data_IF_561855524206
#
_entry.id   IF_561855524206
#
_cell.length_a   1.000
_cell.length_b   1.000
_cell.length_c   1.000
_cell.angle_alpha   90.00
_cell.angle_beta   90.00
_cell.angle_gamma   90.00
#
_symmetry.space_group_name_H-M   'P 1'
#
loop_
_entity.id
_entity.type
_entity.pdbx_description
1 polymer ?
#
# COMPACT_ATOMS: atom_id res chain seq x y z
N UNK A 1 30.10 62.29 3.24
CA UNK A 1 30.90 62.54 2.38
C UNK A 1 30.08 61.50 0.80
N UNK A 2 29.73 62.70 0.21
CA UNK A 2 30.49 63.27 -0.69
C UNK A 2 31.36 62.40 -1.42
N UNK A 3 31.03 62.29 -2.85
CA UNK A 3 31.88 62.36 -3.69
C UNK A 3 30.84 61.22 -5.01
N UNK A 4 30.37 62.03 -5.82
CA UNK A 4 30.35 62.30 -7.47
C UNK A 4 30.23 61.88 -8.32
N UNK A 5 29.18 61.10 -9.07
CA UNK A 5 28.62 62.24 -10.41
C UNK A 5 29.73 61.92 -11.52
N UNK A 6 29.24 60.66 -12.46
CA UNK A 6 29.37 60.80 -13.52
C UNK A 6 28.09 60.30 -14.55
N UNK A 7 27.53 61.36 -15.04
CA UNK A 7 26.57 60.81 -16.14
C UNK A 7 27.19 60.47 -17.81
N UNK A 8 26.82 59.69 -17.80
CA UNK A 8 27.01 59.27 -19.54
C UNK A 8 25.32 59.17 -19.51
N UNK A 9 25.21 60.22 -20.33
CA UNK A 9 24.18 61.10 -21.60
C UNK A 9 24.73 60.19 -22.74
N UNK A 10 24.19 59.37 -23.44
CA UNK A 10 24.59 58.85 -25.02
C UNK A 10 23.19 59.61 -25.42
N UNK A 11 23.56 60.18 -26.57
CA UNK A 11 22.19 61.14 -27.08
C UNK A 11 21.44 60.03 -28.04
N UNK A 12 20.12 60.29 -27.63
CA UNK A 12 19.05 59.96 -29.07
C UNK A 12 19.36 60.68 -29.93
N UNK A 13 20.25 59.72 -30.90
CA UNK A 13 20.30 60.44 -32.59
C UNK A 13 19.08 59.68 -33.01
N UNK A 14 18.02 60.48 -33.01
CA UNK A 14 16.88 60.35 -33.85
C UNK A 14 17.60 60.23 -35.25
N UNK A 15 18.00 58.68 -36.07
CA UNK A 15 18.13 58.47 -37.58
C UNK A 15 16.80 58.93 -38.10
N UNK A 16 16.08 59.50 -38.49
CA UNK A 16 15.08 60.24 -39.33
C UNK A 16 15.42 59.55 -40.99
N UNK A 17 15.25 58.62 -41.34
CA UNK A 17 15.67 57.79 -42.73
C UNK A 17 13.77 57.97 -43.57
N UNK A 18 14.04 59.07 -43.67
CA UNK A 18 12.89 59.46 -44.72
C UNK A 18 13.17 58.36 -45.79
N UNK A 19 12.89 57.12 -46.36
CA UNK A 19 12.71 56.55 -47.05
C UNK A 19 11.63 56.49 -47.91
N UNK A 20 11.74 57.38 -49.48
CA UNK A 20 10.99 57.63 -49.67
C UNK A 20 10.09 56.51 -50.83
N UNK A 21 8.78 57.03 -50.30
CA UNK A 21 7.59 56.45 -51.08
C UNK A 21 8.22 56.11 -52.63
N UNK A 22 8.64 55.05 -52.91
CA UNK A 22 8.50 54.62 -54.27
C UNK A 22 7.50 53.71 -54.08
N UNK A 23 6.30 54.41 -55.58
CA UNK A 23 5.17 54.06 -55.21
C UNK A 23 5.76 53.21 -56.96
N UNK A 24 6.21 52.10 -56.78
CA UNK A 24 6.10 50.98 -57.54
C UNK A 24 4.59 49.94 -56.75
N UNK A 25 4.03 49.45 -58.07
CA UNK A 25 3.02 48.78 -57.90
C UNK A 25 3.58 47.20 -57.27
N UNK A 26 4.14 47.63 -55.95
CA UNK A 26 4.37 46.07 -55.62
C UNK A 26 3.29 45.57 -54.53
N UNK A 27 2.30 44.50 -55.36
CA UNK A 27 0.94 44.14 -55.01
C UNK A 27 1.30 43.84 -53.51
N UNK A 28 0.61 44.48 -52.22
CA UNK A 28 0.54 43.85 -51.32
C UNK A 28 -0.94 42.81 -50.82
N UNK A 29 0.21 41.64 -49.75
CA UNK A 29 -0.24 40.71 -49.67
C UNK A 29 -2.36 40.67 -49.65
N UNK A 30 -3.54 40.41 -49.30
CA UNK A 30 -4.79 40.55 -49.61
C UNK A 30 -4.61 40.59 -48.09
N UNK A 31 -5.47 41.37 -47.44
CA UNK A 31 -6.28 41.37 -45.82
C UNK A 31 -6.51 40.17 -45.06
N UNK A 32 -7.36 39.66 -45.99
CA UNK A 32 -8.15 38.04 -46.18
C UNK A 32 -7.25 36.92 -46.15
N UNK A 33 -6.06 37.18 -46.85
CA UNK A 33 -4.84 36.10 -46.34
C UNK A 33 -4.40 36.20 -45.22
N UNK A 34 -4.06 37.48 -44.76
CA UNK A 34 -3.28 37.52 -43.21
C UNK A 34 -4.00 37.08 -42.68
N UNK A 35 -5.39 37.65 -42.11
CA UNK A 35 -6.41 37.29 -41.60
C UNK A 35 -6.73 35.63 -41.19
N UNK A 36 -6.34 34.79 -42.35
CA UNK A 36 -6.57 33.47 -42.09
C UNK A 36 -5.28 33.04 -41.58
N UNK A 37 -4.37 33.18 -41.85
CA UNK A 37 -2.75 32.72 -41.23
C UNK A 37 -3.00 33.26 -40.05
N UNK A 38 -3.09 34.55 -39.47
CA UNK A 38 -3.49 35.20 -37.81
C UNK A 38 -4.54 33.98 -37.53
N UNK A 39 -5.63 33.72 -37.55
CA UNK A 39 -6.36 32.76 -37.24
C UNK A 39 -5.63 31.57 -36.74
N UNK A 40 -4.94 30.95 -37.78
CA UNK A 40 -4.80 29.74 -37.63
C UNK A 40 -3.40 29.32 -36.57
N UNK A 41 -2.83 30.91 -36.66
CA UNK A 41 -1.73 31.16 -35.54
C UNK A 41 -2.53 30.69 -34.20
N UNK A 42 -3.39 31.76 -34.04
CA UNK A 42 -4.19 32.22 -32.80
C UNK A 42 -4.82 30.64 -32.44
N UNK A 43 -5.67 30.23 -33.48
CA UNK A 43 -5.76 28.92 -32.99
C UNK A 43 -4.68 27.38 -32.45
N UNK A 44 -3.83 27.23 -33.60
CA UNK A 44 -2.48 26.93 -33.01
C UNK A 44 -1.94 27.08 -31.42
N UNK A 45 -1.81 28.46 -30.92
CA UNK A 45 -1.68 28.81 -29.81
C UNK A 45 -2.95 28.58 -28.83
N UNK A 46 -3.99 28.55 -29.14
CA UNK A 46 -4.91 28.06 -28.54
C UNK A 46 -5.38 26.45 -28.41
N UNK A 47 -4.12 25.78 -28.81
CA UNK A 47 -3.85 24.24 -28.81
C UNK A 47 -4.77 23.46 -29.75
N UNK A 48 -5.11 23.60 -30.72
CA UNK A 48 -5.83 23.64 -32.17
C UNK A 48 -5.06 21.93 -32.26
N UNK A 49 -3.85 21.84 -31.91
CA UNK A 49 -2.95 20.53 -32.35
C UNK A 49 -3.35 19.64 -31.80
N UNK A 50 -3.79 19.55 -30.44
CA UNK A 50 -4.49 19.03 -29.22
C UNK A 50 -5.70 18.60 -29.30
N UNK A 51 -6.57 19.75 -29.43
CA UNK A 51 -8.16 19.50 -29.40
C UNK A 51 -8.92 19.73 -30.12
N UNK A 52 -8.35 19.98 -31.96
CA UNK A 52 -9.05 20.68 -33.14
C UNK A 52 -8.27 19.89 -33.72
N UNK A 53 -7.68 18.53 -33.94
CA UNK A 53 -6.87 17.73 -34.60
C UNK A 53 -7.42 17.63 -36.05
N UNK A 54 -8.51 17.19 -36.15
CA UNK A 54 -9.39 16.56 -37.24
C UNK A 54 -9.42 17.59 -38.41
N UNK A 55 -10.44 19.00 -37.50
CA UNK A 55 -10.75 20.15 -37.99
C UNK A 55 -9.57 20.80 -38.62
N UNK A 56 -8.13 20.34 -38.01
CA UNK A 56 -7.27 21.85 -38.10
C UNK A 56 -6.48 21.40 -39.69
N UNK A 57 -6.65 19.68 -39.89
CA UNK A 57 -6.14 18.97 -40.60
C UNK A 57 -6.69 19.20 -41.99
N UNK A 58 -8.07 19.11 -41.74
CA UNK A 58 -9.47 19.71 -43.18
C UNK A 58 -9.05 21.24 -43.50
N UNK A 59 -8.56 21.49 -42.78
CA UNK A 59 -8.48 23.16 -43.39
C UNK A 59 -6.78 23.52 -43.88
N UNK A 60 -5.63 22.79 -43.48
CA UNK A 60 -4.40 23.33 -43.57
C UNK A 60 -3.79 22.99 -44.94
N UNK A 61 -4.50 22.17 -46.05
CA UNK A 61 -3.89 21.95 -47.23
C UNK A 61 -4.74 23.21 -47.99
N UNK A 62 -6.02 23.89 -47.41
CA UNK A 62 -6.61 25.09 -48.44
C UNK A 62 -5.49 26.13 -47.64
N UNK A 63 -5.57 26.12 -46.76
CA UNK A 63 -4.38 27.38 -46.05
C UNK A 63 -2.85 27.34 -46.99
N UNK A 64 -2.57 26.28 -46.98
CA UNK A 64 -0.56 26.32 -47.95
C UNK A 64 -1.29 26.01 -49.13
N UNK A 65 -2.39 26.03 -49.94
CA UNK A 65 -2.73 26.36 -51.19
C UNK A 65 -2.98 27.62 -51.38
N UNK A 66 -3.87 28.53 -50.57
CA UNK A 66 -3.71 29.44 -50.17
C UNK A 66 -2.18 30.46 -50.26
N UNK A 67 -1.42 30.35 -49.31
CA UNK A 67 0.13 30.82 -49.57
C UNK A 67 1.24 30.50 -50.29
N UNK A 68 0.48 29.44 -50.96
CA UNK A 68 1.19 29.46 -52.45
C UNK A 68 1.07 30.12 -53.04
N UNK A 69 -0.10 30.44 -53.30
CA UNK A 69 -0.75 31.53 -54.34
C UNK A 69 -0.70 32.77 -54.33
N UNK A 70 -0.52 33.43 -52.91
CA UNK A 70 0.08 34.34 -52.45
C UNK A 70 1.57 34.74 -52.59
N UNK A 71 2.54 33.65 -52.21
CA UNK A 71 3.98 33.57 -52.90
C UNK A 71 3.98 33.91 -54.42
N UNK A 72 3.58 33.22 -54.77
CA UNK A 72 3.61 33.14 -56.41
C UNK A 72 2.83 35.09 -56.95
N UNK A 73 2.39 35.90 -56.23
CA UNK A 73 1.53 36.86 -56.66
C UNK A 73 0.41 36.82 -57.01
N UNK A 74 -0.30 35.80 -57.21
CA UNK A 74 -1.82 35.67 -57.88
C UNK A 74 -2.21 35.66 -56.47
N UNK A 75 -2.31 37.24 -56.53
CA UNK A 75 -3.71 37.75 -55.17
C UNK A 75 -5.20 37.64 -55.31
N UNK A 76 -5.25 37.62 -56.54
CA UNK A 76 -6.88 37.35 -56.97
C UNK A 76 -7.40 36.04 -56.85
N UNK A 77 -6.22 34.81 -56.82
CA UNK A 77 -6.77 33.78 -56.67
C UNK A 77 -6.86 33.17 -55.05
N UNK A 78 -5.55 33.85 -54.66
CA UNK A 78 -4.93 33.83 -53.00
C UNK A 78 -6.88 34.33 -52.22
N UNK A 79 -6.97 35.37 -52.62
CA UNK A 79 -7.90 35.67 -52.08
C UNK A 79 -9.43 35.05 -52.13
N UNK A 80 -10.04 34.47 -53.40
CA UNK A 80 -10.72 33.69 -53.55
C UNK A 80 -10.74 32.47 -52.57
N UNK A 81 -9.44 32.01 -52.43
CA UNK A 81 -9.20 30.25 -51.52
C UNK A 81 -9.44 31.21 -49.76
N UNK A 82 -8.98 32.44 -49.75
CA UNK A 82 -8.93 32.71 -48.56
C UNK A 82 -10.74 32.96 -47.22
N UNK A 83 -11.36 33.11 -48.38
CA UNK A 83 -12.79 33.34 -47.89
C UNK A 83 -13.57 32.54 -47.40
N UNK A 84 -13.89 31.17 -48.07
CA UNK A 84 -13.94 30.16 -47.00
C UNK A 84 -13.27 29.50 -46.04
N UNK A 85 -12.35 29.74 -46.40
CA UNK A 85 -11.40 29.58 -45.15
C UNK A 85 -11.00 30.25 -43.86
N UNK A 86 -11.84 31.68 -44.15
CA UNK A 86 -12.00 32.41 -42.77
C UNK A 86 -12.55 32.06 -41.66
N UNK A 87 -13.74 31.46 -41.80
CA UNK A 87 -14.97 31.24 -41.23
C UNK A 87 -14.69 30.06 -40.32
N UNK A 88 -14.11 28.83 -41.59
CA UNK A 88 -13.47 27.59 -41.39
C UNK A 88 -12.41 27.59 -40.11
N UNK A 89 -11.66 28.20 -40.34
CA UNK A 89 -10.03 28.73 -39.14
C UNK A 89 -10.60 29.57 -38.09
N UNK A 90 -11.58 30.38 -37.55
CA UNK A 90 -12.22 31.19 -36.87
C UNK A 90 -12.38 29.94 -35.67
N UNK A 91 -13.37 29.28 -36.51
CA UNK A 91 -14.13 28.01 -35.97
C UNK A 91 -13.12 27.05 -35.36
N UNK A 92 -12.19 26.57 -35.27
CA UNK A 92 -11.24 26.28 -35.13
C UNK A 92 -10.45 26.84 -33.81
N UNK A 93 -10.56 27.77 -33.54
CA UNK A 93 -10.29 28.40 -32.21
C UNK A 93 -11.11 28.39 -30.91
N UNK A 94 -12.16 28.45 -31.69
CA UNK A 94 -13.40 27.79 -30.41
C UNK A 94 -13.88 26.35 -30.01
N UNK A 95 -13.74 25.58 -30.91
CA UNK A 95 -13.46 24.46 -31.11
C UNK A 95 -12.53 24.07 -29.99
N UNK A 96 -11.20 24.38 -30.13
CA UNK A 96 -10.23 23.89 -29.68
C UNK A 96 -10.48 24.51 -28.20
N UNK A 97 -10.42 25.85 -27.84
CA UNK A 97 -11.29 26.28 -26.46
C UNK A 97 -11.96 25.37 -26.13
N UNK A 98 -12.87 25.10 -26.35
CA UNK A 98 -14.36 24.38 -25.59
C UNK A 98 -13.27 23.03 -25.06
N UNK A 99 -13.00 22.11 -26.21
CA UNK A 99 -12.07 20.75 -25.62
C UNK A 99 -11.40 21.14 -25.04
N UNK A 100 -10.72 21.75 -24.80
CA UNK A 100 -9.78 22.24 -23.67
C UNK A 100 -9.73 22.47 -22.20
N UNK A 101 -11.42 23.67 -22.27
CA UNK A 101 -12.02 23.42 -20.83
C UNK A 101 -12.62 22.59 -20.63
N UNK A 102 -13.22 21.61 -21.45
CA UNK A 102 -13.75 20.33 -20.72
C UNK A 102 -12.42 19.27 -20.79
N UNK A 103 -11.16 18.88 -21.51
CA UNK A 103 -10.00 18.53 -20.65
C UNK A 103 -9.35 18.97 -19.32
N UNK A 104 -9.59 20.36 -19.02
CA UNK A 104 -8.72 20.81 -18.10
C UNK A 104 -9.68 19.83 -17.15
N UNK A 105 -10.97 19.92 -17.08
CA UNK A 105 -11.28 20.06 -16.30
C UNK A 105 -11.82 18.45 -15.42
N UNK A 106 -11.57 17.54 -16.47
CA UNK A 106 -11.02 16.16 -16.53
C UNK A 106 -9.36 15.70 -16.15
N UNK A 107 -8.82 16.32 -16.47
CA UNK A 107 -7.75 16.47 -15.87
C UNK A 107 -8.03 16.97 -14.21
N UNK A 108 -8.01 18.15 -13.88
CA UNK A 108 -8.30 18.65 -12.40
C UNK A 108 -9.16 17.55 -11.78
N UNK A 109 -9.83 16.38 -12.19
CA UNK A 109 -11.07 15.35 -11.91
C UNK A 109 -10.26 14.25 -11.41
N UNK A 110 -9.36 14.23 -12.68
CA UNK A 110 -8.65 12.65 -12.38
C UNK A 110 -7.36 13.24 -11.41
N UNK A 111 -6.78 14.24 -11.22
CA UNK A 111 -5.58 14.96 -9.79
C UNK A 111 -6.48 14.36 -8.75
N UNK A 112 -7.49 14.94 -8.51
CA UNK A 112 -8.10 15.24 -7.08
C UNK A 112 -8.46 13.50 -7.22
N UNK A 113 -8.74 12.84 -7.80
CA UNK A 113 -8.95 11.21 -7.71
C UNK A 113 -7.66 10.59 -7.22
N UNK A 114 -6.68 10.93 -7.75
CA UNK A 114 -5.58 10.34 -7.73
C UNK A 114 -5.03 10.95 -6.06
N UNK A 115 -4.67 12.31 -5.74
CA UNK A 115 -4.52 12.68 -4.70
C UNK A 115 -6.19 12.04 -3.69
N UNK A 116 -6.92 11.78 -3.44
CA UNK A 116 -7.48 11.03 -2.74
C UNK A 116 -6.82 9.38 -2.85
N UNK A 117 -6.78 8.83 -3.52
CA UNK A 117 -6.30 7.39 -3.60
C UNK A 117 -4.96 7.72 -2.89
N UNK A 118 -3.92 8.34 -3.38
CA UNK A 118 -2.95 8.59 -2.20
C UNK A 118 -2.81 8.56 -0.90
N UNK A 119 -4.24 9.68 -0.32
CA UNK A 119 -4.58 9.64 0.93
C UNK A 119 -4.88 8.00 1.65
N UNK A 120 -5.63 7.40 1.04
CA UNK A 120 -6.02 5.87 1.47
C UNK A 120 -4.41 5.25 1.46
N UNK A 121 -3.71 5.17 0.60
CA UNK A 121 -2.54 4.41 0.41
C UNK A 121 -1.24 4.93 1.98
N UNK A 122 -1.56 6.34 1.81
CA UNK A 122 -1.02 6.59 3.34
C UNK A 122 -1.52 6.06 4.79
N UNK A 123 -3.11 5.98 4.73
CA UNK A 123 -3.70 5.62 5.94
C UNK A 123 -3.59 3.76 6.10
N UNK A 124 -2.87 3.36 5.20
CA UNK A 124 -2.43 1.66 5.71
C UNK A 124 -1.13 1.99 5.23
N UNK A 125 -0.26 3.00 5.51
CA UNK A 125 0.88 2.75 5.95
C UNK A 125 2.03 2.42 4.61
N UNK A 126 1.21 2.74 3.38
CA UNK A 126 1.96 2.06 1.65
C UNK A 126 3.33 2.45 1.77
N UNK A 127 3.81 3.73 2.45
CA UNK A 127 5.02 4.00 2.10
C UNK A 127 5.89 2.94 2.91
N UNK A 128 5.66 2.79 4.25
CA UNK A 128 6.68 1.43 5.05
C UNK A 128 6.36 0.20 4.38
N UNK A 129 5.59 -0.37 3.73
CA UNK A 129 5.14 -1.75 3.84
C UNK A 129 4.88 -1.93 1.57
N UNK A 130 4.67 -0.52 1.33
CA UNK A 130 4.99 -0.95 -0.53
C UNK A 130 5.97 0.22 -0.95
N UNK A 131 7.41 0.46 -0.51
CA UNK A 131 8.29 1.56 -0.39
C UNK A 131 8.50 2.01 -2.06
N UNK A 132 8.45 0.88 -3.18
CA UNK A 132 8.76 0.52 -4.69
C UNK A 132 7.36 1.22 -5.29
N UNK A 133 6.42 0.41 -5.00
CA UNK A 133 5.28 1.33 -5.37
C UNK A 133 4.52 2.80 -5.57
N UNK A 134 5.27 3.22 -3.93
CA UNK A 134 5.06 4.43 -3.50
C UNK A 134 6.02 5.34 -4.45
N UNK A 135 7.26 4.89 -4.38
CA UNK A 135 8.07 5.81 -5.24
C UNK A 135 7.65 5.99 -6.47
N UNK A 136 7.13 4.89 -7.35
CA UNK A 136 6.55 4.80 -8.49
C UNK A 136 5.16 6.40 -9.08
N UNK A 137 4.82 5.80 -7.80
CA UNK A 137 3.08 6.84 -7.21
C UNK A 137 3.78 8.52 -7.43
N UNK A 138 4.47 8.41 -6.70
CA UNK A 138 5.06 9.78 -6.71
C UNK A 138 5.80 10.94 -7.54
N UNK A 139 6.45 9.61 -8.47
CA UNK A 139 6.42 10.17 -9.86
C UNK A 139 5.41 10.44 -10.83
N UNK A 140 4.80 9.70 -10.73
CA UNK A 140 3.25 9.72 -11.81
C UNK A 140 2.59 10.86 -11.49
N UNK A 141 1.71 11.30 -9.71
CA UNK A 141 1.73 12.45 -8.97
C UNK A 141 2.28 13.80 -9.72
N UNK A 142 3.52 13.90 -9.42
CA UNK A 142 4.47 14.86 -9.90
C UNK A 142 4.08 14.96 -11.68
N UNK A 143 4.42 14.15 -12.34
CA UNK A 143 4.39 13.94 -14.17
C UNK A 143 2.93 14.81 -14.51
N UNK A 144 1.72 14.26 -13.42
CA UNK A 144 0.51 14.47 -13.42
C UNK A 144 0.27 16.14 -13.31
N UNK A 145 0.64 16.45 -12.10
CA UNK A 145 0.49 18.25 -12.24
C UNK A 145 1.71 18.77 -12.78
N UNK A 146 3.08 18.78 -13.33
CA UNK A 146 3.71 18.88 -14.53
C UNK A 146 2.92 19.17 -15.97
N UNK A 147 2.24 18.24 -16.42
CA UNK A 147 1.34 18.34 -17.50
C UNK A 147 0.25 19.26 -17.37
N UNK A 148 -0.46 19.33 -16.20
CA UNK A 148 -1.67 20.09 -16.21
C UNK A 148 -1.06 21.64 -16.18
N UNK A 149 0.15 21.86 -15.53
CA UNK A 149 0.31 23.64 -15.95
C UNK A 149 0.55 24.25 -17.37
N UNK A 150 0.73 22.94 -18.73
CA UNK A 150 0.71 23.19 -19.53
C UNK A 150 -0.86 22.75 -20.79
N UNK A 151 -1.79 24.06 -20.95
CA UNK A 151 -2.88 24.32 -21.49
C UNK A 151 -3.11 23.08 -22.78
N UNK A 152 -1.89 22.87 -23.00
CA UNK A 152 -2.23 21.75 -24.18
C UNK A 152 -1.57 20.33 -23.71
N UNK A 153 -1.19 19.99 -22.64
CA UNK A 153 -1.12 18.39 -22.08
C UNK A 153 -2.38 18.15 -20.88
N UNK A 154 -3.23 18.34 -20.96
CA UNK A 154 -4.42 17.91 -19.84
C UNK A 154 -4.87 16.42 -20.09
N UNK A 155 -4.87 16.19 -21.80
CA UNK A 155 -5.14 14.60 -21.89
C UNK A 155 -4.31 13.73 -21.43
N UNK A 156 -3.07 14.28 -21.43
CA UNK A 156 -1.30 13.62 -21.16
C UNK A 156 -1.41 13.82 -19.21
N UNK A 157 -2.04 14.81 -18.91
CA UNK A 157 -2.34 15.01 -17.32
C UNK A 157 -3.32 14.05 -16.59
N UNK A 158 -4.91 13.45 -17.32
CA UNK A 158 -5.84 12.69 -17.04
C UNK A 158 -4.85 11.59 -17.36
N UNK A 159 -4.10 10.98 -18.26
CA UNK A 159 -3.68 9.50 -18.48
C UNK A 159 -2.85 9.16 -17.59
N UNK A 160 -1.77 10.22 -16.92
CA UNK A 160 -0.98 9.96 -15.67
C UNK A 160 -0.72 10.13 -14.47
N UNK A 161 -2.16 10.96 -13.80
CA UNK A 161 -3.39 10.90 -13.00
C UNK A 161 -4.38 9.69 -12.67
N UNK A 162 -4.54 8.97 -13.72
CA UNK A 162 -5.35 7.84 -14.17
C UNK A 162 -4.02 6.76 -13.75
N UNK A 163 -2.52 6.76 -14.30
CA UNK A 163 -1.72 5.89 -14.04
C UNK A 163 -1.06 5.83 -12.01
N UNK A 164 -1.38 7.23 -11.51
CA UNK A 164 -1.40 7.75 -10.61
C UNK A 164 -2.03 6.62 -9.33
N UNK A 165 -3.91 7.38 -9.91
CA UNK A 165 -4.86 6.25 -8.97
C UNK A 165 -4.25 4.69 -9.26
N UNK A 166 -4.11 3.69 -9.85
CA UNK A 166 -3.79 2.52 -10.29
C UNK A 166 -2.61 2.34 -9.70
N UNK A 167 -1.83 2.97 -9.40
CA UNK A 167 -0.46 3.05 -8.81
C UNK A 167 -0.72 3.08 -7.02
N UNK A 168 -2.11 3.95 -6.47
CA UNK A 168 -1.92 4.04 -5.66
C UNK A 168 -3.00 3.32 -4.52
N UNK A 169 -4.25 2.20 -5.68
CA UNK A 169 -4.67 1.55 -5.21
C UNK A 169 -3.69 0.17 -4.79
N UNK A 170 -2.93 0.12 -6.19
CA UNK A 170 -2.40 -0.88 -5.83
C UNK A 170 -1.19 -1.09 -4.41
N UNK A 171 -0.71 0.34 -4.70
CA UNK A 171 0.14 0.77 -3.05
C UNK A 171 0.05 -0.04 -1.67
N UNK A 172 -1.44 0.71 -1.40
CA UNK A 172 -2.63 0.07 -0.39
C UNK A 172 -2.79 -1.29 -0.58
N UNK A 173 -3.11 -2.01 -1.20
CA UNK A 173 -3.15 -3.62 -1.28
C UNK A 173 -2.15 -4.35 -1.17
N UNK A 174 -0.61 -3.86 -1.62
CA UNK A 174 0.67 -4.77 -1.18
C UNK A 174 0.28 -3.99 0.26
N UNK A 175 0.51 -3.23 0.49
CA UNK A 175 0.64 -2.73 2.35
C UNK A 175 -0.60 -3.75 3.02
N UNK A 176 -1.50 -3.89 2.76
CA UNK A 176 -1.89 -4.65 3.60
C UNK A 176 -1.93 -6.41 3.68
N UNK A 177 -1.21 -6.26 2.58
CA UNK A 177 -1.14 -7.84 2.10
C UNK A 177 0.32 -8.33 3.04
N UNK A 178 1.29 -7.15 2.79
CA UNK A 178 2.22 -7.47 3.34
C UNK A 178 2.61 -7.19 5.35
N UNK A 179 1.08 -6.25 5.58
CA UNK A 179 0.87 -6.46 7.17
C UNK A 179 0.66 -7.64 7.54
N UNK A 180 -0.57 -8.25 6.81
CA UNK A 180 -1.16 -9.71 6.75
C UNK A 180 -0.57 -10.60 7.01
N UNK A 181 1.00 -10.25 6.34
CA UNK A 181 1.97 -11.41 5.94
C UNK A 181 2.32 -11.86 7.68
N UNK A 182 3.05 -10.32 7.84
CA UNK A 182 3.98 -10.35 8.88
C UNK A 182 3.39 -10.60 10.23
N UNK A 183 1.70 -10.37 10.56
CA UNK A 183 1.23 -10.39 11.31
C UNK A 183 0.82 -12.01 11.63
N UNK A 184 0.34 -13.07 10.14
CA UNK A 184 0.66 -14.34 10.10
C UNK A 184 1.88 -15.20 10.74
N UNK A 185 3.11 -14.77 10.15
CA UNK A 185 4.29 -14.94 10.83
C UNK A 185 5.06 -14.57 11.80
N UNK A 186 4.40 -13.56 12.83
CA UNK A 186 4.54 -13.23 13.82
C UNK A 186 3.59 -14.44 14.87
N UNK A 187 2.34 -14.61 14.27
CA UNK A 187 1.12 -15.78 14.93
C UNK A 187 2.00 -17.42 14.57
N UNK A 188 2.05 -17.43 14.26
CA UNK A 188 3.51 -18.37 13.82
C UNK A 188 4.64 -18.63 14.86
N UNK A 189 5.43 -17.69 14.83
CA UNK A 189 6.77 -17.67 16.09
C UNK A 189 6.37 -18.08 17.52
N UNK A 190 4.67 -16.88 17.46
CA UNK A 190 3.83 -17.27 19.13
C UNK A 190 4.50 -18.89 19.71
N UNK A 191 3.37 -19.15 18.11
CA UNK A 191 2.46 -20.77 18.67
C UNK A 191 3.93 -21.63 18.71
N UNK A 192 5.09 -21.42 17.58
CA UNK A 192 6.11 -22.52 18.15
C UNK A 192 6.87 -22.05 19.27
N UNK A 193 6.87 -20.72 19.71
CA UNK A 193 7.78 -20.54 20.80
C UNK A 193 6.27 -21.18 22.16
N UNK A 194 5.16 -21.27 21.80
CA UNK A 194 4.47 -21.68 22.84
C UNK A 194 4.41 -23.41 23.05
N UNK A 195 4.44 -24.20 21.68
CA UNK A 195 4.56 -25.30 21.73
C UNK A 195 6.19 -25.70 22.44
N UNK A 196 6.82 -25.30 22.41
CA UNK A 196 8.64 -25.57 22.83
C UNK A 196 8.32 -25.27 24.02
N UNK A 197 8.12 -23.80 24.67
CA UNK A 197 7.67 -23.56 26.30
C UNK A 197 6.76 -25.06 26.56
N UNK A 198 5.64 -25.44 26.11
CA UNK A 198 4.77 -26.37 26.35
C UNK A 198 5.69 -27.65 26.52
N UNK A 199 6.46 -27.82 25.76
CA UNK A 199 7.42 -29.23 25.84
C UNK A 199 8.32 -29.44 26.41
N UNK A 200 9.26 -27.98 26.88
CA UNK A 200 10.17 -27.58 27.53
C UNK A 200 9.63 -28.32 29.12
N UNK A 201 8.34 -27.54 29.71
CA UNK A 201 7.97 -27.76 30.86
C UNK A 201 7.58 -29.14 30.88
N UNK A 202 6.80 -30.03 30.17
CA UNK A 202 6.18 -31.43 29.89
C UNK A 202 7.87 -32.02 30.66
N UNK A 203 8.83 -31.44 29.77
CA UNK A 203 10.09 -32.69 30.00
C UNK A 203 10.89 -32.32 31.21
N UNK A 204 10.66 -31.08 31.82
CA UNK A 204 11.14 -30.88 33.28
C UNK A 204 10.41 -31.17 34.31
N UNK A 205 8.78 -31.36 34.23
CA UNK A 205 8.25 -32.26 35.07
C UNK A 205 8.24 -33.76 35.13
N UNK A 206 8.71 -34.36 33.38
CA UNK A 206 9.34 -35.59 33.48
C UNK A 206 10.68 -35.73 34.18
N UNK A 207 11.81 -34.89 34.23
CA UNK A 207 13.06 -34.98 34.98
C UNK A 207 12.71 -34.82 36.48
N UNK A 208 12.11 -33.56 37.06
CA UNK A 208 11.48 -33.59 38.48
C UNK A 208 10.88 -35.00 39.13
N UNK A 209 10.03 -35.65 38.41
CA UNK A 209 9.34 -37.15 38.74
C UNK A 209 10.18 -37.75 38.75
N UNK A 210 11.14 -37.98 37.84
CA UNK A 210 12.18 -38.94 38.12
C UNK A 210 13.33 -38.78 39.48
N UNK A 211 13.28 -37.47 39.36
CA UNK A 211 14.41 -37.39 40.82
C UNK A 211 14.38 -37.91 42.52
N UNK A 212 12.42 -38.02 42.33
CA UNK A 212 11.73 -38.14 43.42
C UNK A 212 12.26 -39.84 43.61
N UNK A 213 11.89 -40.52 44.59
CA UNK A 213 11.95 -41.79 44.93
C UNK A 213 11.18 -42.70 44.30
N UNK A 214 11.29 -43.63 43.69
CA UNK A 214 10.22 -44.92 43.06
C UNK A 214 10.03 -46.08 44.13
N UNK A 215 10.52 -45.90 45.31
CA UNK A 215 10.22 -46.64 46.48
C UNK A 215 9.89 -45.89 48.14
N UNK A 216 10.16 -46.55 48.65
CA UNK A 216 9.88 -46.03 50.07
C UNK A 216 10.24 -47.24 50.89
N UNK A 217 11.07 -47.18 52.22
CA UNK A 217 11.18 -48.03 53.33
C UNK A 217 10.23 -47.65 54.29
N UNK A 218 9.10 -48.11 54.95
CA UNK A 218 8.38 -48.08 55.93
C UNK A 218 9.09 -47.68 57.17
N UNK A 219 9.05 -46.41 57.85
CA UNK A 219 9.39 -46.32 58.88
C UNK A 219 8.56 -46.48 60.32
N UNK A 220 9.05 -46.50 61.88
CA UNK A 220 8.01 -46.72 62.67
C UNK A 220 7.15 -45.37 63.01
N UNK A 221 6.02 -45.67 62.64
CA UNK A 221 4.93 -44.61 63.12
C UNK A 221 4.31 -44.02 61.36
N UNK A 222 4.68 -44.72 60.41
CA UNK A 222 4.29 -44.13 59.12
C UNK A 222 2.76 -45.13 59.01
N UNK A 223 2.07 -44.05 57.99
CA UNK A 223 0.89 -44.69 57.81
C UNK A 223 1.16 -44.48 56.04
N UNK A 224 -0.25 -44.85 55.14
CA UNK A 224 0.18 -44.85 54.17
C UNK A 224 -0.58 -43.03 53.66
N UNK A 225 -1.41 -43.10 54.13
CA UNK A 225 -1.70 -41.28 54.53
C UNK A 225 -0.65 -40.73 54.73
N UNK A 226 0.32 -40.88 55.45
CA UNK A 226 1.53 -40.01 55.58
C UNK A 226 2.46 -40.18 54.86
N UNK A 227 2.70 -40.89 53.98
CA UNK A 227 3.63 -41.21 52.87
C UNK A 227 3.76 -40.86 51.92
N UNK A 228 1.96 -40.66 51.71
CA UNK A 228 1.59 -40.07 50.57
C UNK A 228 1.48 -38.46 50.56
N UNK A 229 1.50 -38.18 51.96
CA UNK A 229 1.52 -36.41 51.86
C UNK A 229 2.74 -36.07 52.01
N UNK A 230 4.03 -37.09 51.31
CA UNK A 230 5.61 -36.09 51.38
C UNK A 230 5.46 -35.86 50.26
N UNK A 231 6.00 -34.82 49.88
CA UNK A 231 6.51 -34.13 48.64
C UNK A 231 7.41 -35.09 47.77
N UNK A 232 7.99 -35.90 48.03
CA UNK A 232 8.90 -36.57 47.42
C UNK A 232 7.95 -37.88 47.03
N UNK A 233 7.01 -37.90 47.85
CA UNK A 233 5.99 -39.56 47.33
C UNK A 233 5.03 -39.07 46.40
N UNK A 234 4.31 -38.35 46.92
CA UNK A 234 2.83 -37.39 45.70
C UNK A 234 2.55 -36.07 46.68
N UNK A 235 3.00 -35.64 47.66
CA UNK A 235 2.91 -34.09 48.11
C UNK A 235 1.53 -33.93 48.31
N UNK A 236 0.48 -35.43 48.16
CA UNK A 236 -1.08 -35.04 48.68
C UNK A 236 -1.41 -36.10 49.34
N UNK A 237 -1.98 -36.54 50.40
CA UNK A 237 -2.19 -37.30 51.71
C UNK A 237 -3.26 -38.19 50.53
N UNK A 238 -4.18 -37.43 50.30
CA UNK A 238 -5.63 -38.28 49.57
C UNK A 238 -5.22 -39.11 48.41
N UNK A 239 -3.57 -39.30 48.24
CA UNK A 239 -3.11 -40.87 47.15
C UNK A 239 -2.63 -41.83 47.61
N UNK A 240 -3.09 -41.80 48.93
CA UNK A 240 -2.89 -43.07 49.57
C UNK A 240 -3.27 -44.60 49.17
N UNK A 241 -4.27 -44.24 48.12
CA UNK A 241 -5.01 -45.52 47.48
C UNK A 241 -3.94 -45.38 46.68
N UNK A 242 -3.68 -45.10 45.96
CA UNK A 242 -2.69 -45.06 44.63
C UNK A 242 -1.55 -46.15 45.08
N UNK A 243 -0.70 -45.43 46.63
CA UNK A 243 0.37 -45.98 46.98
C UNK A 243 -0.12 -48.05 47.66
N UNK A 244 -1.25 -47.64 47.98
CA UNK A 244 -1.52 -49.21 48.33
C UNK A 244 -2.13 -50.05 47.01
N UNK A 245 -2.49 -49.02 45.53
CA UNK A 245 -2.82 -50.30 44.84
C UNK A 245 -1.37 -50.54 44.20
N UNK A 246 -1.04 -49.89 44.07
CA UNK A 246 0.67 -50.58 43.36
C UNK A 246 1.64 -51.67 44.13
N UNK A 247 0.81 -52.02 45.56
CA UNK A 247 1.93 -52.75 46.41
C UNK A 247 0.34 -53.63 46.90
N UNK A 248 -0.89 -54.13 46.60
CA UNK A 248 -1.59 -54.55 47.08
C UNK A 248 -1.17 -56.08 47.41
N UNK A 249 0.22 -56.82 46.63
CA UNK A 249 0.25 -58.18 46.56
C UNK A 249 1.13 -57.62 48.07
N UNK A 250 1.27 -56.90 48.87
CA UNK A 250 2.69 -56.66 49.91
C UNK A 250 1.80 -56.26 50.76
N UNK A 251 0.44 -55.81 50.55
CA UNK A 251 -0.14 -55.24 52.08
C UNK A 251 -1.65 -55.74 52.01
N UNK A 252 -2.14 -56.58 52.72
CA UNK A 252 -3.14 -57.60 53.10
C UNK A 252 -3.95 -56.17 53.35
N UNK A 253 -4.14 -55.54 54.86
CA UNK A 253 -4.76 -54.52 55.07
C UNK A 253 -4.23 -53.16 54.49
N UNK A 254 -4.44 -52.15 54.56
CA UNK A 254 -4.23 -50.75 54.12
C UNK A 254 -3.88 -50.24 55.37
N UNK A 255 -4.40 -50.38 56.81
CA UNK A 255 -4.27 -49.69 57.79
C UNK A 255 -3.22 -50.69 58.55
N UNK A 256 -2.46 -51.45 58.01
CA UNK A 256 -1.34 -52.35 58.46
C UNK A 256 -0.31 -52.56 57.68
N UNK A 257 1.09 -51.45 57.76
CA UNK A 257 2.19 -51.55 57.18
C UNK A 257 3.36 -52.04 58.42
N UNK A 258 4.44 -52.51 57.95
CA UNK A 258 5.53 -52.67 58.90
C UNK A 258 6.51 -51.95 58.69
N UNK A 259 7.51 -51.54 59.85
CA UNK A 259 8.89 -50.75 59.92
C UNK A 259 9.75 -51.99 58.97
N UNK A 260 10.42 -51.03 57.90
CA UNK A 260 11.27 -52.48 56.59
C UNK A 260 10.71 -52.93 55.71
N UNK A 261 9.21 -52.62 55.66
CA UNK A 261 8.63 -53.03 54.52
C UNK A 261 9.29 -51.60 53.55
N UNK A 262 9.48 -52.34 52.12
CA UNK A 262 9.58 -51.51 50.78
C UNK A 262 8.22 -51.34 50.31
N UNK A 263 7.90 -49.92 49.99
CA UNK A 263 6.73 -49.63 49.06
C UNK A 263 7.01 -49.34 47.51
N UNK A 264 6.41 -49.43 46.54
CA UNK A 264 6.68 -48.94 45.10
C UNK A 264 5.58 -47.98 45.19
N UNK A 265 6.40 -46.71 44.44
CA UNK A 265 5.85 -45.58 44.39
C UNK A 265 5.46 -45.46 42.87
N UNK A 266 4.47 -45.39 42.20
CA UNK A 266 4.02 -45.22 40.64
C UNK A 266 4.48 -43.93 40.73
N UNK A 267 4.52 -43.36 39.07
CA UNK A 267 4.92 -42.04 38.91
C UNK A 267 4.76 -42.44 37.63
N UNK A 268 4.27 -43.20 36.79
CA UNK A 268 3.79 -43.18 35.03
C UNK A 268 2.26 -42.69 34.85
N UNK A 269 1.92 -42.01 36.02
CA UNK A 269 0.24 -41.97 35.52
C UNK A 269 0.68 -40.17 35.74
N UNK A 270 -0.22 -39.94 34.70
CA UNK A 270 -0.44 -38.46 34.82
C UNK A 270 -1.20 -38.14 35.30
N UNK A 271 -1.87 -36.78 35.76
CA UNK A 271 -2.37 -35.95 36.66
C UNK A 271 -4.32 -36.82 36.09
N UNK A 272 -4.10 -36.45 35.01
CA UNK A 272 -5.57 -37.11 34.66
C UNK A 272 -6.04 -38.59 35.01
N UNK A 273 -5.14 -39.70 34.86
CA UNK A 273 -4.81 -41.14 34.91
C UNK A 273 -5.22 -40.79 36.46
N UNK A 274 -4.07 -40.48 37.43
CA UNK A 274 -4.85 -40.08 38.56
C UNK A 274 -5.54 -39.72 39.08
N UNK A 275 -6.68 -39.21 38.49
CA UNK A 275 -7.48 -38.48 39.30
C UNK A 275 -8.92 -39.12 38.89
N UNK A 276 -8.69 -40.10 37.65
CA UNK A 276 -9.60 -41.25 37.10
C UNK A 276 -9.22 -42.75 38.51
N UNK A 277 -7.96 -43.19 38.14
CA UNK A 277 -7.79 -44.02 39.52
C UNK A 277 -8.38 -43.89 40.63
N UNK A 278 -8.28 -43.00 40.78
CA UNK A 278 -8.57 -42.56 42.52
C UNK A 278 -9.96 -42.76 42.39
N UNK A 279 -10.47 -42.06 41.75
CA UNK A 279 -12.51 -41.83 40.95
C UNK A 279 -13.07 -43.46 41.22
N UNK A 280 -12.02 -44.14 40.40
CA UNK A 280 -12.24 -45.95 40.24
C UNK A 280 -12.46 -46.45 41.72
N UNK A 281 -11.03 -46.12 42.08
CA UNK A 281 -11.12 -46.87 43.52
C UNK A 281 -12.38 -46.73 44.45
N UNK A 282 -12.37 -45.18 44.75
CA UNK A 282 -13.43 -44.55 45.49
C UNK A 282 -14.76 -45.57 45.13
N UNK A 283 -15.18 -45.13 44.09
CA UNK A 283 -16.26 -45.68 43.79
C UNK A 283 -16.27 -47.71 44.06
N UNK A 284 -15.41 -48.05 44.07
CA UNK A 284 -15.34 -49.75 44.31
C UNK A 284 -15.31 -49.71 45.73
N UNK A 285 -14.77 -48.98 46.53
CA UNK A 285 -14.59 -48.81 48.37
C UNK A 285 -16.08 -48.26 48.40
N UNK A 286 -16.66 -47.95 48.05
CA UNK A 286 -18.05 -47.64 48.32
C UNK A 286 -19.33 -48.43 48.02
N UNK A 287 -18.77 -49.21 46.98
CA UNK A 287 -19.92 -50.55 46.25
C UNK A 287 -19.36 -51.39 47.37
N UNK A 288 -17.79 -51.68 48.20
CA UNK A 288 -17.95 -52.93 49.02
C UNK A 288 -18.08 -52.54 50.41
N UNK A 289 -19.16 -51.22 50.42
CA UNK A 289 -18.91 -50.87 52.09
C UNK A 289 -20.22 -51.57 52.16
N UNK A 290 -21.58 -51.79 51.07
CA UNK A 290 -22.85 -51.98 50.97
C UNK A 290 -23.28 -53.54 51.46
N UNK A 291 -22.07 -54.65 51.58
CA UNK A 291 -22.14 -55.66 51.64
C UNK A 291 -21.62 -56.35 53.24
#
# INVERSE_FOLDING_TARGET
MRQRLSHFSIAFTAVLVLLAIASGCAGTIPQEVVDVNRALQDAKDACATVYATDSLSGVQSGVDSMNALADDNRYRKARKEAGPLASRVSGLETEAASARTEAKSAAETAIANAEALVEKAHEVEADEYAPETCSSLRAKVNAAKEAAADPCRYTEATGLAGEAAELAERAAAEAEAEKKRRAEEEKRRLEEERLKAEEEARRAEEERLRRFPSSYTVQRGDSLWRIAAMETIYGNPTYWPLLYQANESAISDPNLIYPGQELTVRRDLTEEQTNEALRGMWRSMAAGAEE
#
